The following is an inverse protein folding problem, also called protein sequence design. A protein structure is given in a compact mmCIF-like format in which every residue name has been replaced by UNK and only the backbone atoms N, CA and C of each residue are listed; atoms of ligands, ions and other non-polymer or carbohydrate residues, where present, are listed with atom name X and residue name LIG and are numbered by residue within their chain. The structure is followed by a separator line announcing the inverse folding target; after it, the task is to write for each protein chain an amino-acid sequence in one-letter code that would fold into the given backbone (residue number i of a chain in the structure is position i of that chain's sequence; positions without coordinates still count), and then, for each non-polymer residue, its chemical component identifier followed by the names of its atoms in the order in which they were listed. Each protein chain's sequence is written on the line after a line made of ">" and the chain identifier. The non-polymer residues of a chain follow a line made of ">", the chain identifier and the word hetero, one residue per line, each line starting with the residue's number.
data_IF_370675492241
#
_entry.id   IF_370675492241
#
_cell.length_a   1.000
_cell.length_b   1.000
_cell.length_c   1.000
_cell.angle_alpha   90.00
_cell.angle_beta   90.00
_cell.angle_gamma   90.00
#
_symmetry.space_group_name_H-M   'P 1'
#
loop_
_entity.id
_entity.type
_entity.pdbx_description
1 polymer ?
#
# COMPACT_ATOMS: atom_id res chain seq x y z
N UNK A 1 -21.49 -8.23 10.69
CA UNK A 1 -20.15 -7.50 10.20
C UNK A 1 -20.69 -7.60 8.80
N UNK A 2 -20.91 -6.07 7.78
CA UNK A 2 -21.08 -5.80 6.51
C UNK A 2 -19.76 -5.31 5.67
N UNK A 3 -20.13 -6.20 4.52
CA UNK A 3 -18.46 -6.19 3.87
C UNK A 3 -18.69 -5.27 2.50
N UNK A 4 -17.66 -4.78 2.54
CA UNK A 4 -17.64 -3.73 0.86
C UNK A 4 -17.22 -4.56 -0.15
N UNK A 5 -17.94 -5.36 -0.77
CA UNK A 5 -17.49 -6.01 -2.07
C UNK A 5 -16.82 -5.57 -3.34
N UNK A 6 -15.53 -6.00 -3.24
CA UNK A 6 -15.07 -5.78 -4.74
C UNK A 6 -14.61 -6.30 -5.66
N UNK A 7 -15.58 -6.72 -6.77
CA UNK A 7 -15.56 -7.71 -7.77
C UNK A 7 -14.84 -6.96 -8.76
N UNK A 8 -13.54 -7.52 -9.75
CA UNK A 8 -13.24 -7.36 -11.00
C UNK A 8 -13.94 -8.37 -12.01
N UNK A 9 -14.24 -7.78 -12.73
CA UNK A 9 -14.98 -8.26 -14.36
C UNK A 9 -13.84 -9.33 -15.15
N UNK A 10 -14.24 -10.03 -15.72
CA UNK A 10 -12.67 -10.92 -16.65
C UNK A 10 -13.23 -10.29 -18.23
N UNK A 11 -13.83 -9.26 -18.23
CA UNK A 11 -13.85 -8.67 -19.73
C UNK A 11 -12.88 -7.08 -19.50
N UNK A 12 -12.82 -7.16 -18.39
CA UNK A 12 -11.75 -5.59 -18.43
C UNK A 12 -10.41 -5.48 -19.34
N UNK A 13 -10.02 -4.61 -19.58
CA UNK A 13 -8.90 -4.31 -20.70
C UNK A 13 -7.81 -4.00 -19.22
N UNK A 14 -7.11 -4.26 -19.22
CA UNK A 14 -5.84 -4.62 -17.79
C UNK A 14 -5.13 -3.15 -18.53
N UNK A 15 -4.57 -2.47 -17.12
CA UNK A 15 -4.52 -3.07 -15.61
C UNK A 15 -5.85 -2.62 -14.96
N UNK A 16 -6.56 -3.61 -14.81
CA UNK A 16 -8.13 -3.91 -13.78
C UNK A 16 -8.05 -3.07 -12.53
N UNK A 17 -9.14 -2.37 -12.22
CA UNK A 17 -8.48 -1.51 -11.33
C UNK A 17 -9.87 -1.51 -10.53
N UNK A 18 -10.10 -1.79 -9.08
CA UNK A 18 -11.64 -1.19 -8.30
C UNK A 18 -11.02 -1.08 -6.58
N UNK A 19 -10.29 0.24 -6.57
CA UNK A 19 -10.31 1.18 -5.32
C UNK A 19 -11.06 1.94 -4.93
N UNK A 20 -10.95 2.31 -3.45
CA UNK A 20 -11.69 3.06 -3.03
C UNK A 20 -10.07 4.37 -2.74
N UNK A 21 -10.32 5.40 -3.18
CA UNK A 21 -9.33 6.17 -2.55
C UNK A 21 -10.10 7.03 -1.62
N UNK A 22 -9.25 7.56 0.11
CA UNK A 22 -9.84 7.92 0.99
C UNK A 22 -9.35 9.60 0.53
N UNK A 23 -10.52 9.84 0.40
CA UNK A 23 -10.66 11.75 0.22
C UNK A 23 -9.10 12.26 0.48
N UNK A 24 -8.55 13.45 -0.73
CA UNK A 24 -7.51 13.70 -0.02
C UNK A 24 -7.23 14.26 1.15
N UNK A 25 -8.33 15.28 1.10
CA UNK A 25 -8.37 16.09 2.43
C UNK A 25 -7.75 15.42 3.83
N UNK A 26 -8.11 14.27 3.84
CA UNK A 26 -7.71 12.89 5.09
C UNK A 26 -6.53 11.93 4.79
N UNK A 27 -5.91 11.65 3.88
CA UNK A 27 -5.27 10.76 3.80
C UNK A 27 -3.68 11.45 3.77
N UNK A 28 -3.55 13.11 3.12
CA UNK A 28 -3.08 13.50 3.27
C UNK A 28 -1.55 13.36 3.56
N UNK A 29 -0.43 13.02 3.10
CA UNK A 29 0.86 12.55 3.86
C UNK A 29 2.38 13.41 3.20
N UNK A 30 2.31 14.96 3.98
CA UNK A 30 3.46 15.54 4.01
C UNK A 30 4.64 15.14 4.16
N UNK A 31 6.01 16.07 3.64
CA UNK A 31 7.31 15.60 4.40
C UNK A 31 7.17 16.19 5.68
N UNK A 32 7.93 15.29 6.67
CA UNK A 32 8.22 15.42 8.29
C UNK A 32 6.48 14.83 8.82
N UNK A 33 5.66 14.42 7.89
CA UNK A 33 4.21 14.05 8.68
C UNK A 33 4.55 12.82 9.37
N UNK A 34 3.93 12.59 10.04
CA UNK A 34 3.58 11.34 10.68
C UNK A 34 2.25 10.73 10.73
N UNK A 35 2.05 9.59 10.45
CA UNK A 35 0.66 9.27 10.11
C UNK A 35 0.46 8.25 10.18
N UNK A 36 -0.42 7.53 10.88
CA UNK A 36 -0.53 6.16 11.46
C UNK A 36 -1.98 5.75 10.37
N UNK A 37 -1.87 4.51 9.89
CA UNK A 37 -3.35 3.97 9.05
C UNK A 37 -3.09 2.70 9.32
N UNK A 38 -4.51 2.53 10.14
CA UNK A 38 -5.68 0.87 10.13
C UNK A 38 -6.10 0.42 8.95
N UNK A 39 -6.23 -0.83 8.61
CA UNK A 39 -7.18 -1.11 7.40
C UNK A 39 -7.38 -2.72 7.55
N UNK A 40 -8.27 -3.49 6.86
CA UNK A 40 -8.07 -4.56 7.23
C UNK A 40 -8.75 -5.13 5.35
N UNK A 41 -8.04 -6.41 4.99
CA UNK A 41 -8.53 -6.53 4.07
C UNK A 41 -8.29 -8.90 4.02
N UNK A 42 -9.56 -9.21 3.49
CA UNK A 42 -9.35 -10.77 3.14
C UNK A 42 -9.65 -11.13 1.79
N UNK A 43 -8.98 -12.11 1.27
CA UNK A 43 -8.59 -12.88 0.08
C UNK A 43 -10.06 -13.52 0.38
N UNK A 44 -11.11 -14.07 -0.39
CA UNK A 44 -11.99 -14.59 -0.48
C UNK A 44 -11.98 -15.66 -1.57
N UNK A 45 -11.56 -17.00 -1.64
CA UNK A 45 -10.96 -17.64 -2.52
C UNK A 45 -10.30 -17.13 -3.35
N UNK A 46 -8.75 -16.79 -3.33
CA UNK A 46 -8.30 -15.81 -3.43
C UNK A 46 -7.26 -16.84 -4.70
N UNK A 47 -7.33 -16.66 -5.88
CA UNK A 47 -6.49 -17.69 -6.51
C UNK A 47 -5.37 -17.48 -6.46
N UNK A 48 -4.24 -18.11 -6.79
CA UNK A 48 -2.83 -18.29 -7.00
C UNK A 48 -2.54 -17.16 -8.18
N UNK A 49 -1.86 -15.83 -7.66
CA UNK A 49 -1.22 -14.82 -8.64
C UNK A 49 -0.70 -15.08 -9.82
N UNK A 50 -0.92 -14.83 -11.00
CA UNK A 50 0.12 -15.50 -12.00
C UNK A 50 1.74 -15.14 -12.25
N UNK A 51 2.25 -15.74 -12.28
CA UNK A 51 3.58 -15.71 -11.95
C UNK A 51 4.46 -14.56 -12.66
N UNK A 52 4.86 -13.76 -12.48
CA UNK A 52 5.51 -12.45 -13.04
C UNK A 52 4.53 -11.06 -12.98
N UNK A 53 2.83 -11.30 -12.53
CA UNK A 53 2.22 -10.28 -12.26
C UNK A 53 2.12 -10.03 -10.68
N UNK A 54 1.73 -8.77 -10.63
CA UNK A 54 1.38 -8.40 -9.13
C UNK A 54 0.02 -7.99 -9.09
N UNK A 55 -0.35 -7.78 -8.08
CA UNK A 55 -1.37 -7.27 -7.72
C UNK A 55 -1.97 -6.31 -6.45
N UNK A 56 -1.83 -4.94 -6.43
CA UNK A 56 -1.74 -4.49 -5.33
C UNK A 56 -3.32 -4.20 -4.40
N UNK A 57 -3.05 -4.35 -3.68
CA UNK A 57 -4.34 -4.67 -2.23
C UNK A 57 -4.33 -3.07 -1.58
N UNK A 58 -3.14 -2.09 -1.69
CA UNK A 58 -3.43 -1.28 -0.58
C UNK A 58 -1.98 -0.45 -1.18
N UNK A 59 -1.89 1.14 -1.62
CA UNK A 59 -1.28 1.63 -2.13
C UNK A 59 -1.29 3.26 -1.40
N UNK A 60 -0.11 3.84 -1.44
CA UNK A 60 -0.17 5.17 -0.91
C UNK A 60 0.60 6.22 -2.35
N UNK A 61 -0.58 6.50 -3.06
CA UNK A 61 -0.42 7.28 -4.56
C UNK A 61 0.42 9.07 -3.84
N UNK A 62 1.13 9.17 -4.81
CA UNK A 62 1.49 10.33 -5.18
C UNK A 62 0.89 11.39 -6.07
N UNK A 63 0.50 12.81 -5.74
CA UNK A 63 -0.66 13.57 -6.61
C UNK A 63 -0.16 14.47 -7.56
N UNK A 64 1.36 14.40 -8.46
CA UNK A 64 1.81 14.70 -9.40
C UNK A 64 1.65 14.33 -10.65
N UNK A 65 2.12 12.96 -10.93
CA UNK A 65 2.69 12.01 -11.86
C UNK A 65 1.90 11.00 -12.09
N UNK A 66 1.79 10.14 -13.13
CA UNK A 66 1.39 8.91 -13.10
C UNK A 66 2.24 7.83 -13.52
N UNK A 67 3.06 7.88 -12.38
CA UNK A 67 4.24 7.17 -11.55
C UNK A 67 3.84 6.22 -10.75
N UNK A 68 4.65 5.23 -10.60
CA UNK A 68 4.42 4.22 -9.64
C UNK A 68 4.06 5.22 -8.00
N UNK A 69 3.01 4.54 -7.36
CA UNK A 69 2.74 4.63 -5.76
C UNK A 69 4.00 4.93 -4.97
N UNK A 70 3.80 5.35 -3.94
CA UNK A 70 5.20 5.81 -2.89
C UNK A 70 5.21 4.30 -2.45
N UNK A 71 3.83 3.69 -1.53
CA UNK A 71 3.93 2.64 -0.87
C UNK A 71 2.88 1.63 -1.66
N UNK A 72 3.30 0.60 -1.62
CA UNK A 72 2.38 -0.42 -2.51
C UNK A 72 2.23 -1.82 -1.57
N UNK A 73 1.33 -2.16 -0.85
CA UNK A 73 1.05 -3.69 -0.48
C UNK A 73 0.90 -4.61 -1.99
N UNK A 74 1.27 -5.49 -2.08
CA UNK A 74 1.41 -6.39 -3.47
C UNK A 74 1.16 -8.03 -2.76
N UNK A 75 0.29 -8.37 -3.23
CA UNK A 75 -0.18 -9.73 -3.05
C UNK A 75 0.52 -10.42 -4.57
N UNK A 76 1.98 -11.34 -4.33
CA UNK A 76 2.73 -11.77 -5.47
C UNK A 76 2.66 -13.13 -5.25
N UNK A 77 3.09 -13.99 -6.59
CA UNK A 77 3.40 -15.54 -6.52
C UNK A 77 4.61 -15.47 -6.34
N UNK A 78 5.36 -16.75 -5.50
CA UNK A 78 6.62 -17.28 -5.36
C UNK A 78 6.31 -18.66 -5.30
N UNK A 79 6.86 -19.32 -5.67
CA UNK A 79 6.93 -20.73 -5.08
C UNK A 79 5.32 -21.57 -5.66
N UNK A 80 4.68 -21.06 -5.94
CA UNK A 80 3.26 -21.05 -6.05
C UNK A 80 2.20 -20.87 -5.10
N UNK A 81 2.71 -20.01 -4.20
CA UNK A 81 1.90 -19.48 -3.20
C UNK A 81 2.03 -17.76 -3.05
N UNK A 82 0.60 -17.63 -2.91
CA UNK A 82 0.66 -15.93 -2.51
C UNK A 82 0.96 -15.76 -1.42
N UNK A 83 2.29 -14.45 -1.56
CA UNK A 83 2.59 -13.81 -0.24
C UNK A 83 2.11 -12.36 -0.85
N UNK A 84 2.28 -11.95 0.72
CA UNK A 84 2.57 -10.38 0.74
C UNK A 84 4.19 -9.50 0.13
N UNK A 85 3.92 -8.42 -0.16
CA UNK A 85 5.03 -7.95 -0.32
C UNK A 85 4.80 -6.19 0.11
N UNK A 86 5.60 -5.59 0.61
CA UNK A 86 5.33 -3.55 0.79
C UNK A 86 6.58 -3.80 -0.48
N UNK A 87 6.08 -2.69 -1.02
CA UNK A 87 7.27 -1.91 -2.49
C UNK A 87 7.16 -0.85 -1.31
N UNK A 88 8.14 0.28 -1.16
CA UNK A 88 8.63 1.74 -0.56
C UNK A 88 9.70 2.48 -1.41
N UNK A 89 9.34 3.60 -2.27
CA UNK A 89 9.49 4.09 -3.06
C UNK A 89 9.95 6.04 -2.46
N UNK A 90 10.72 6.34 -2.74
CA UNK A 90 11.04 7.67 -2.35
C UNK A 90 12.40 8.58 -2.68
N UNK A 91 12.40 9.93 -2.41
CA UNK A 91 13.76 10.87 -3.62
C UNK A 91 13.33 11.24 -4.50
N UNK A 92 14.29 11.40 -5.13
CA UNK A 92 13.60 12.25 -6.57
C UNK A 92 13.46 10.55 -7.70
N UNK A 93 12.00 11.30 -7.84
CA UNK A 93 11.51 11.04 -9.05
C UNK A 93 11.23 11.64 -10.58
N UNK A 94 12.24 10.42 -11.62
CA UNK A 94 12.58 10.83 -12.92
C UNK A 94 10.70 10.12 -13.71
N UNK A 95 10.19 11.33 -13.71
CA UNK A 95 8.61 11.06 -14.41
C UNK A 95 9.10 10.76 -15.95
N UNK A 96 10.07 10.75 -16.53
CA UNK A 96 10.16 10.42 -17.87
C UNK A 96 10.37 8.79 -17.98
N UNK A 97 10.60 7.66 -17.01
CA UNK A 97 11.04 7.14 -16.91
C UNK A 97 9.87 6.14 -15.70
N UNK A 98 9.65 7.01 -14.96
CA UNK A 98 8.96 6.53 -13.71
C UNK A 98 9.86 5.75 -12.83
N UNK A 99 11.35 6.06 -12.45
CA UNK A 99 12.22 5.28 -11.68
C UNK A 99 11.99 6.38 -10.86
N UNK A 100 12.44 5.45 -8.97
CA UNK A 100 12.93 6.53 -8.56
C UNK A 100 14.01 6.37 -7.70
N UNK A 101 14.94 7.51 -7.32
CA UNK A 101 15.97 7.35 -6.52
C UNK A 101 16.20 6.25 -5.35
N UNK A 102 15.07 5.99 -4.65
CA UNK A 102 14.71 5.03 -3.33
C UNK A 102 13.79 4.19 -4.07
N UNK A 103 13.85 3.05 -3.66
CA UNK A 103 12.81 1.65 -4.16
C UNK A 103 13.64 0.77 -3.56
N UNK A 104 12.50 -0.03 -2.47
CA UNK A 104 12.99 -1.37 -1.86
C UNK A 104 11.67 -2.08 -1.59
N UNK A 105 11.75 -3.42 -1.70
CA UNK A 105 10.60 -3.84 -1.60
C UNK A 105 11.09 -5.81 -0.37
N UNK A 106 9.91 -5.32 0.28
CA UNK A 106 10.05 -6.37 1.77
C UNK A 106 9.21 -7.82 1.60
N UNK A 107 9.35 -9.12 1.49
CA UNK A 107 8.38 -9.79 1.70
C UNK A 107 7.91 -10.37 2.87
N UNK A 108 6.54 -10.17 2.88
CA UNK A 108 5.81 -10.46 4.22
C UNK A 108 5.38 -11.38 4.84
N UNK A 109 6.08 -12.59 4.12
CA UNK A 109 5.37 -13.75 4.60
C UNK A 109 4.19 -14.28 3.39
N UNK A 110 3.00 -15.10 3.86
CA UNK A 110 2.05 -15.69 3.08
C UNK A 110 1.13 -15.00 3.44
N UNK A 111 0.35 -14.45 2.12
CA UNK A 111 -1.11 -14.14 2.16
C UNK A 111 -2.13 -15.51 2.53
N UNK A 112 -2.66 -15.24 3.89
CA UNK A 112 -3.69 -16.65 4.08
C UNK A 112 -4.99 -15.93 3.39
N UNK A 113 -5.29 -17.25 2.76
CA UNK A 113 -7.07 -17.30 1.98
C UNK A 113 -8.05 -17.05 2.62
N UNK A 114 -9.36 -16.83 2.39
CA UNK A 114 -10.34 -16.77 3.63
C UNK A 114 -10.27 -16.23 4.92
N UNK A 115 -9.03 -15.44 5.23
CA UNK A 115 -8.98 -15.01 6.75
C UNK A 115 -8.70 -13.15 6.69
N UNK A 116 -8.99 -12.55 7.60
CA UNK A 116 -8.98 -11.34 7.71
C UNK A 116 -7.41 -10.55 7.82
N UNK A 117 -6.55 -9.63 7.73
CA UNK A 117 -5.10 -9.32 7.41
C UNK A 117 -5.66 -8.22 8.44
N UNK A 118 -5.25 -8.21 9.36
CA UNK A 118 -5.48 -6.94 10.38
C UNK A 118 -4.63 -6.01 10.07
N UNK A 119 -3.99 -5.01 9.02
CA UNK A 119 -2.71 -3.58 8.89
C UNK A 119 -2.84 -2.78 9.87
N UNK A 120 -1.93 -2.20 11.05
CA UNK A 120 -1.28 -1.29 11.25
C UNK A 120 -0.38 -0.77 10.74
N UNK A 121 -0.08 0.40 10.50
CA UNK A 121 1.26 1.21 9.50
C UNK A 121 1.28 2.44 10.01
N UNK A 122 2.28 2.92 10.64
CA UNK A 122 2.45 4.20 11.01
C UNK A 122 4.12 4.63 10.37
N UNK A 123 3.91 5.68 9.55
CA UNK A 123 5.11 6.39 9.20
C UNK A 123 5.37 7.28 9.13
N UNK A 124 6.23 8.13 9.36
CA UNK A 124 6.97 9.29 9.15
C UNK A 124 7.35 9.94 7.43
N UNK A 125 6.41 10.55 7.12
CA UNK A 125 6.86 10.66 5.26
C UNK A 125 8.36 11.27 4.86
N UNK A 126 9.35 10.93 4.20
CA UNK A 126 10.54 11.56 3.99
C UNK A 126 10.76 11.12 3.02
N UNK A 127 11.18 12.45 1.84
CA UNK A 127 11.91 12.54 0.39
C UNK A 127 13.49 11.94 0.69
N UNK A 128 13.64 12.07 2.56
CA UNK A 128 15.82 11.30 2.90
C UNK A 128 15.39 10.29 3.31
N UNK A 129 16.12 9.46 3.31
CA UNK A 129 16.43 8.60 4.29
C UNK A 129 16.46 8.54 5.65
N UNK A 130 17.27 9.92 6.00
CA UNK A 130 17.17 10.59 7.07
C UNK A 130 15.85 10.80 8.11
N UNK A 131 15.51 11.52 7.33
CA UNK A 131 14.24 11.70 7.67
C UNK A 131 12.87 10.60 7.98
N UNK A 132 12.93 10.09 7.26
CA UNK A 132 11.77 9.08 7.04
C UNK A 132 11.59 7.72 7.63
N UNK A 133 10.65 7.29 8.02
CA UNK A 133 10.67 5.79 9.03
C UNK A 133 9.10 4.75 8.87
N UNK A 134 9.18 4.25 8.76
CA UNK A 134 7.75 3.25 8.61
C UNK A 134 7.87 1.87 10.08
N UNK A 135 6.96 1.78 10.70
CA UNK A 135 6.42 0.55 10.97
C UNK A 135 5.61 -0.35 10.36
N UNK A 136 5.05 -1.53 10.21
CA UNK A 136 3.83 -2.32 9.66
C UNK A 136 3.75 -3.27 10.87
N UNK A 137 2.97 -3.31 11.21
CA UNK A 137 1.98 -4.32 12.15
C UNK A 137 1.16 -5.45 11.18
N UNK A 138 1.52 -6.45 11.58
CA UNK A 138 0.19 -7.40 10.93
C UNK A 138 -0.51 -8.65 11.73
N UNK A 139 -2.14 -8.38 11.79
CA UNK A 139 -2.57 -8.92 13.15
C UNK A 139 -1.93 -9.07 14.64
N UNK A 140 -1.31 -7.72 14.34
CA UNK A 140 -0.75 -7.20 15.96
C UNK A 140 0.81 -7.73 15.49
N UNK A 141 1.52 -8.47 14.96
CA UNK A 141 2.83 -9.12 14.67
C UNK A 141 3.67 -7.61 14.10
N UNK A 142 4.59 -7.48 14.39
CA UNK A 142 5.68 -6.14 14.02
C UNK A 142 6.13 -7.45 13.08
N UNK A 143 5.77 -7.08 11.68
CA UNK A 143 6.88 -7.29 10.41
C UNK A 143 7.86 -6.29 9.88
N UNK A 144 7.90 -5.09 9.79
CA UNK A 144 8.87 -4.40 9.34
C UNK A 144 8.53 -3.04 10.45
N UNK A 145 10.38 -2.67 10.89
CA UNK A 145 10.24 -1.65 11.35
C UNK A 145 11.31 -0.78 10.70
N UNK A 146 11.20 -0.30 10.15
CA UNK A 146 12.60 0.66 9.05
C UNK A 146 12.92 2.04 9.67
N UNK A 147 14.15 2.56 10.14
CA UNK A 147 14.52 3.59 10.61
C UNK A 147 15.19 4.02 8.95
N UNK A 148 15.73 4.93 8.74
CA UNK A 148 16.14 5.64 7.47
C UNK A 148 15.57 5.00 6.14
N UNK A 149 14.88 5.55 5.92
CA UNK A 149 14.01 4.96 4.74
C UNK A 149 13.07 6.19 3.82
N UNK A 150 13.52 6.40 2.63
CA UNK A 150 13.06 7.47 1.90
C UNK A 150 11.78 7.04 1.53
N UNK A 151 10.58 7.50 1.90
CA UNK A 151 9.29 7.14 1.59
C UNK A 151 8.37 7.86 0.70
N UNK A 152 8.64 8.98 0.61
CA UNK A 152 8.27 10.19 -0.63
C UNK A 152 8.77 10.71 -1.04
N UNK A 153 7.97 10.90 -2.62
CA UNK A 153 9.09 11.35 -3.71
C UNK A 153 8.92 13.21 -3.61
N UNK A 154 9.83 13.44 -3.72
CA UNK A 154 10.57 14.95 -3.46
C UNK A 154 9.57 15.80 -3.44
N UNK A 155 8.92 16.99 -2.72
CA UNK A 155 8.36 17.96 -3.33
C UNK A 155 6.70 17.68 -3.44
N UNK A 156 6.11 16.26 -3.12
CA UNK A 156 5.16 15.62 -3.21
C UNK A 156 4.18 15.03 -2.01
N UNK A 157 3.15 14.88 -2.01
CA UNK A 157 2.43 14.36 -0.84
C UNK A 157 1.60 12.82 -1.91
N UNK A 158 1.29 12.33 -0.42
CA UNK A 158 0.66 10.98 -1.13
C UNK A 158 -0.83 10.73 -0.21
N UNK A 159 -1.65 9.99 -0.54
CA UNK A 159 -3.11 9.63 -0.44
C UNK A 159 -3.08 8.07 -0.64
N UNK A 160 -4.10 7.53 0.50
CA UNK A 160 -4.13 6.55 0.13
C UNK A 160 -5.27 6.04 -0.42
N UNK A 161 -5.32 4.69 -1.32
CA UNK A 161 -5.97 3.88 -1.63
C UNK A 161 -6.22 2.25 -1.64
N UNK A 162 -6.95 1.82 -1.58
CA UNK A 162 -7.58 0.62 -0.77
C UNK A 162 -8.66 -0.53 -1.72
N UNK A 163 -8.10 -1.18 -2.15
CA UNK A 163 -8.76 -2.24 -3.10
C UNK A 163 -7.92 -2.93 -4.07
N UNK A 164 -8.45 -3.51 -5.27
CA UNK A 164 -8.13 -4.46 -6.38
C UNK A 164 -7.30 -3.68 -7.41
N UNK A 165 -6.31 -3.51 -7.67
CA UNK A 165 -5.21 -2.96 -8.89
C UNK A 165 -4.59 -4.04 -9.51
N UNK A 166 -5.07 -4.45 -10.12
CA UNK A 166 -3.64 -5.98 -10.78
C UNK A 166 -3.52 -5.86 -12.37
N UNK A 167 -1.92 -6.57 -12.86
CA UNK A 167 -2.05 -6.77 -13.81
C UNK A 167 -1.94 -8.09 -14.36
N UNK A 168 -2.48 -8.80 -13.72
CA UNK A 168 -2.90 -10.56 -13.35
C UNK A 168 -4.38 -10.13 -14.53
N UNK A 169 -4.10 -10.99 -15.57
CA UNK A 169 -5.47 -10.97 -16.62
C UNK A 169 -6.20 -12.83 -16.26
N UNK A 170 -5.31 -13.22 -16.18
CA UNK A 170 -5.90 -14.51 -15.88
C UNK A 170 -6.95 -14.94 -15.48
N UNK A 171 -7.06 -14.40 -13.68
CA UNK A 171 -7.55 -14.89 -12.46
C UNK A 171 -9.00 -13.67 -12.58
N UNK A 172 -9.75 -14.09 -11.89
CA UNK A 172 -11.04 -12.94 -10.99
C UNK A 172 -10.80 -13.12 -9.61
N UNK A 173 -10.42 -12.12 -8.89
CA UNK A 173 -10.18 -11.91 -7.32
C UNK A 173 -11.56 -11.56 -6.94
N UNK A 174 -11.28 -11.62 -5.72
CA UNK A 174 -12.38 -11.30 -4.53
C UNK A 174 -11.53 -10.79 -3.46
N UNK A 175 -11.13 -9.27 -2.81
CA UNK A 175 -11.45 -9.08 -2.05
C UNK A 175 -12.35 -8.14 -1.50
N UNK A 176 -12.47 -8.41 -0.26
CA UNK A 176 -13.16 -7.89 1.31
C UNK A 176 -12.31 -6.64 1.89
N UNK A 177 -12.96 -5.43 1.81
CA UNK A 177 -12.00 -4.53 2.78
C UNK A 177 -12.93 -4.25 4.19
N UNK A 178 -12.15 -4.21 5.31
CA UNK A 178 -13.15 -3.95 6.45
C UNK A 178 -13.75 -2.58 6.58
N UNK A 179 -14.89 -2.36 6.97
CA UNK A 179 -15.27 -1.17 7.22
C UNK A 179 -14.37 -0.26 7.59
N UNK A 180 -13.50 -0.22 8.77
CA UNK A 180 -12.60 0.43 9.31
C UNK A 180 -11.52 1.17 8.63
N UNK A 181 -11.51 1.47 7.65
CA UNK A 181 -10.30 2.65 7.98
C UNK A 181 -10.27 3.88 8.05
N UNK A 182 -8.82 3.72 9.33
CA UNK A 182 -8.84 4.78 9.75
C UNK A 182 -7.28 5.35 9.35
N UNK A 183 -7.23 6.67 9.51
CA UNK A 183 -5.65 7.37 9.30
C UNK A 183 -5.94 8.63 10.56
N UNK A 184 -4.75 8.71 11.45
CA UNK A 184 -4.41 8.90 11.84
C UNK A 184 -3.43 10.11 12.09
N UNK A 185 -3.25 11.40 11.66
CA UNK A 185 -2.35 11.77 11.38
C UNK A 185 -2.02 12.77 12.76
N UNK A 186 -0.61 12.19 13.22
CA UNK A 186 0.31 12.92 14.69
C UNK A 186 -0.03 14.33 14.51
N UNK A 187 -1.21 14.97 14.97
CA UNK A 187 -0.70 16.55 15.01
C UNK A 187 0.50 17.01 16.06
N UNK A 188 1.62 17.60 15.49
CA UNK A 188 2.27 18.20 17.19
C UNK A 188 1.09 18.77 18.05
N UNK A 189 0.62 18.55 19.07
CA UNK A 189 -0.23 19.46 19.96
C UNK A 189 1.33 20.13 20.38
N UNK A 190 1.63 21.04 20.51
CA UNK A 190 2.57 21.70 21.52
C UNK A 190 3.55 21.36 21.73
N UNK A 191 4.11 21.35 20.48
CA UNK A 191 6.07 21.50 20.46
C UNK A 191 6.69 20.73 21.46
N UNK A 192 6.36 19.88 21.68
CA UNK A 192 7.05 18.87 22.71
C UNK A 192 7.07 17.52 22.24
N UNK A 193 8.48 17.41 22.19
CA UNK A 193 9.22 16.07 21.34
C UNK A 193 9.82 15.07 22.38
#
# INVERSE_FOLDING_TARGET
>A
MSSLWLRESPTAVAPRRVEYALGTAQSYAGNAQTTTYNWSIRGVNFPTVTKGRWLIVSQWHQTYANCPPNLALEVFSAASVNRLRLVVRGGTLDTMNCSSADSRSFDLGLFENNTWLMFSMKTTWSSSREGGALSLHVNGRSLLDLNRIANLYTGQSSYMKVGLYSSDRDNTFRLEVGRKVSIEPLRCVNGQV
#
